data_IF_491290114962
#
_entry.id   IF_491290114962
#
_cell.length_a   1.000
_cell.length_b   1.000
_cell.length_c   1.000
_cell.angle_alpha   90.00
_cell.angle_beta   90.00
_cell.angle_gamma   90.00
#
_symmetry.space_group_name_H-M   'P 1'
#
loop_
_entity.id
_entity.type
_entity.pdbx_description
1 polymer ?
#
# COMPACT_ATOMS: atom_id res chain seq x y z
N UNK A 1 -1.06 23.51 0.81
CA UNK A 1 -0.23 22.39 1.89
C UNK A 1 0.16 21.45 0.98
N UNK A 2 -0.43 20.57 0.44
CA UNK A 2 -0.64 19.17 -0.90
C UNK A 2 0.54 19.87 -1.87
N UNK A 3 0.49 21.12 -2.29
CA UNK A 3 0.79 20.91 -3.37
C UNK A 3 2.51 21.42 -3.26
N UNK A 4 2.94 21.99 -2.14
CA UNK A 4 4.43 22.15 -1.49
C UNK A 4 4.91 20.87 -1.05
N UNK A 5 3.97 19.56 -0.51
CA UNK A 5 4.45 18.57 -0.25
C UNK A 5 5.11 17.65 -1.50
N UNK A 6 4.48 17.71 -2.45
CA UNK A 6 4.46 17.07 -3.77
C UNK A 6 5.72 17.75 -4.45
N UNK A 7 5.41 19.17 -4.46
CA UNK A 7 6.82 19.59 -4.81
C UNK A 7 8.25 19.23 -4.52
N UNK A 8 8.28 18.85 -2.64
CA UNK A 8 9.34 18.63 -2.03
C UNK A 8 9.81 16.78 -2.13
N UNK A 9 8.87 16.19 -2.73
CA UNK A 9 9.14 14.74 -3.00
C UNK A 9 9.76 14.57 -4.33
N UNK A 10 8.87 15.00 -5.85
CA UNK A 10 9.70 15.27 -6.48
C UNK A 10 11.08 15.79 -6.65
N UNK A 11 11.68 17.02 -6.02
CA UNK A 11 12.92 17.20 -5.88
C UNK A 11 13.99 16.68 -5.41
N UNK A 12 13.42 15.63 -3.82
CA UNK A 12 14.34 14.55 -3.39
C UNK A 12 14.28 13.48 -4.50
N UNK A 13 13.38 12.65 -5.01
CA UNK A 13 13.24 11.72 -6.05
C UNK A 13 14.41 12.05 -7.46
N UNK A 14 14.37 13.38 -7.94
CA UNK A 14 15.36 13.87 -9.16
C UNK A 14 17.24 13.82 -8.81
N UNK A 15 16.92 14.38 -7.33
CA UNK A 15 18.46 14.47 -6.69
C UNK A 15 19.16 13.38 -6.16
N UNK A 16 18.43 12.46 -6.07
CA UNK A 16 18.58 10.73 -5.47
C UNK A 16 19.05 10.25 -7.07
N UNK A 17 18.22 10.46 -8.35
CA UNK A 17 18.67 9.99 -9.39
C UNK A 17 19.67 10.49 -9.94
N UNK A 18 20.06 11.72 -9.94
CA UNK A 18 21.30 12.14 -10.81
C UNK A 18 22.13 11.80 -10.11
N UNK A 19 22.78 11.81 -8.50
CA UNK A 19 23.49 11.17 -7.78
C UNK A 19 23.85 9.72 -8.00
N UNK A 20 22.44 8.78 -8.28
CA UNK A 20 23.19 7.70 -8.23
C UNK A 20 23.70 7.33 -10.01
N UNK A 21 23.41 7.85 -10.66
CA UNK A 21 23.82 8.06 -11.76
C UNK A 21 25.46 8.75 -12.29
N UNK A 22 25.35 9.78 -11.67
CA UNK A 22 26.61 10.38 -11.38
C UNK A 22 27.55 9.63 -10.53
N UNK A 23 27.42 8.55 -9.80
CA UNK A 23 28.41 8.51 -8.46
C UNK A 23 28.21 6.72 -8.56
N UNK A 24 29.09 6.29 -8.64
CA UNK A 24 29.36 5.25 -8.88
C UNK A 24 28.30 3.67 -8.02
N UNK A 25 27.90 2.99 -8.76
CA UNK A 25 26.97 1.92 -8.98
C UNK A 25 27.06 1.03 -7.37
N UNK A 26 28.06 1.08 -6.47
CA UNK A 26 27.99 0.45 -5.18
C UNK A 26 28.12 1.40 -4.25
N UNK A 27 27.64 3.04 -4.30
CA UNK A 27 27.15 3.84 -3.23
C UNK A 27 25.78 3.68 -2.23
N UNK A 28 25.71 3.88 -1.76
CA UNK A 28 24.79 3.98 -0.59
C UNK A 28 24.48 5.56 -0.48
N UNK A 29 23.13 6.00 -1.17
CA UNK A 29 22.97 7.21 -1.37
C UNK A 29 21.60 7.71 -0.16
N UNK A 30 22.20 8.22 0.74
CA UNK A 30 21.06 8.85 1.80
C UNK A 30 20.96 10.50 1.94
N UNK A 31 19.55 11.16 2.53
CA UNK A 31 19.63 12.15 3.18
C UNK A 31 20.25 12.23 4.33
N UNK A 32 20.97 13.65 4.43
CA UNK A 32 21.64 13.96 5.79
C UNK A 32 21.72 15.07 6.39
N UNK A 33 21.54 15.36 7.91
CA UNK A 33 21.50 16.13 8.50
C UNK A 33 22.80 16.74 8.95
N UNK A 34 23.75 17.99 8.75
CA UNK A 34 25.14 18.16 9.40
C UNK A 34 24.48 19.85 10.25
N UNK A 35 25.20 19.98 11.42
CA UNK A 35 24.67 21.00 12.01
C UNK A 35 24.74 22.59 11.74
N UNK A 36 25.33 22.46 10.45
CA UNK A 36 24.89 24.20 9.74
C UNK A 36 24.19 23.97 8.26
N UNK A 37 23.79 23.20 7.91
CA UNK A 37 22.84 22.45 6.76
C UNK A 37 21.39 22.37 6.83
N UNK A 38 20.75 22.96 6.02
CA UNK A 38 19.48 22.42 5.74
C UNK A 38 19.69 20.91 4.72
N UNK A 39 19.00 20.39 4.99
CA UNK A 39 19.18 18.74 4.28
C UNK A 39 19.31 18.53 3.09
N UNK A 40 20.75 17.49 3.30
CA UNK A 40 21.36 17.44 1.99
C UNK A 40 21.15 15.99 1.13
N UNK A 41 22.13 15.30 0.29
CA UNK A 41 22.35 14.27 0.23
C UNK A 41 23.72 13.58 0.22
N UNK A 42 23.84 12.38 0.30
CA UNK A 42 24.86 11.71 0.87
C UNK A 42 25.33 10.46 -0.20
N UNK A 43 26.33 10.33 -0.60
CA UNK A 43 27.29 9.47 -1.56
C UNK A 43 27.88 8.82 -0.66
N UNK A 44 27.65 7.36 -0.10
CA UNK A 44 28.95 6.55 0.64
C UNK A 44 29.25 5.35 0.01
N UNK A 45 30.19 4.77 0.07
CA UNK A 45 31.37 4.26 -0.31
C UNK A 45 32.24 3.65 0.67
N UNK A 46 32.86 2.51 0.42
CA UNK A 46 34.09 1.92 1.29
C UNK A 46 35.65 3.20 1.78
N UNK A 47 35.78 3.97 0.43
CA UNK A 47 36.51 4.68 0.32
C UNK A 47 35.84 6.38 1.20
N UNK A 48 34.80 6.47 0.46
CA UNK A 48 34.73 8.19 0.15
C UNK A 48 33.02 8.38 1.13
N UNK A 49 32.97 9.57 1.69
CA UNK A 49 31.75 9.82 1.66
C UNK A 49 31.60 11.60 1.15
N UNK A 50 30.78 11.25 0.05
CA UNK A 50 30.49 12.66 -0.49
C UNK A 50 29.20 12.78 -0.22
N UNK A 51 28.84 14.73 0.02
CA UNK A 51 27.87 15.34 0.79
C UNK A 51 27.32 16.50 -0.45
N UNK A 52 26.53 16.32 -1.24
CA UNK A 52 25.51 17.02 -2.11
C UNK A 52 24.59 18.26 -1.59
N UNK A 53 24.33 19.02 -1.95
CA UNK A 53 23.46 20.10 -1.95
C UNK A 53 22.45 20.37 -3.87
N UNK A 54 20.80 20.50 -3.42
CA UNK A 54 20.33 20.41 -4.90
C UNK A 54 20.52 21.88 -5.01
N UNK A 55 20.96 22.21 -6.06
CA UNK A 55 20.99 23.80 -6.67
C UNK A 55 19.71 24.00 -7.63
N UNK A 56 18.74 24.64 -6.96
CA UNK A 56 17.43 25.43 -7.72
C UNK A 56 17.74 26.12 -8.87
N UNK A 57 19.04 26.58 -9.23
CA UNK A 57 18.82 27.29 -10.38
C UNK A 57 19.11 26.65 -11.91
N UNK A 58 20.21 25.42 -11.24
CA UNK A 58 20.77 24.19 -11.89
C UNK A 58 20.16 22.91 -12.44
N UNK A 59 18.73 23.07 -11.46
CA UNK A 59 17.96 22.09 -11.36
C UNK A 59 19.00 20.53 -11.26
N UNK A 60 20.22 20.48 -10.49
CA UNK A 60 21.00 19.69 -10.33
C UNK A 60 21.76 19.52 -8.45
N UNK A 61 22.58 18.69 -8.46
CA UNK A 61 23.35 18.30 -7.23
C UNK A 61 24.80 19.01 -7.23
N UNK A 62 25.26 20.12 -6.45
CA UNK A 62 26.20 20.08 -6.40
C UNK A 62 27.39 19.47 -5.16
N UNK A 63 28.35 19.15 -5.29
CA UNK A 63 29.29 17.98 -4.36
C UNK A 63 29.58 19.32 -3.24
N UNK A 64 29.29 19.43 -2.10
CA UNK A 64 29.66 20.73 -1.05
C UNK A 64 30.68 20.05 -0.11
N UNK A 65 31.06 18.86 -0.10
CA UNK A 65 32.21 18.57 0.41
C UNK A 65 32.16 16.92 -0.05
N UNK A 66 33.28 16.71 0.53
CA UNK A 66 33.96 15.04 0.30
C UNK A 66 35.01 14.49 1.72
N UNK A 67 34.46 13.37 2.26
CA UNK A 67 35.38 12.72 3.37
C UNK A 67 36.20 11.26 2.81
N UNK A 68 37.79 11.47 3.00
CA UNK A 68 38.55 9.99 2.53
C UNK A 68 37.98 9.29 4.07
N UNK A 69 37.45 8.61 3.85
CA UNK A 69 37.38 7.34 5.27
C UNK A 69 38.28 6.82 6.05
N UNK A 70 39.76 7.09 4.98
CA UNK A 70 40.50 6.53 5.49
C UNK A 70 41.14 7.33 6.51
N UNK A 71 41.06 8.62 6.69
CA UNK A 71 41.78 9.71 7.34
C UNK A 71 41.17 9.44 8.55
N UNK A 72 40.02 8.81 8.99
CA UNK A 72 39.65 8.62 10.25
C UNK A 72 40.48 7.19 10.98
N UNK A 73 40.35 7.37 12.05
CA UNK A 73 41.08 5.77 12.71
C UNK A 73 39.58 5.28 13.43
N UNK A 74 38.88 5.90 13.50
CA UNK A 74 37.83 5.47 14.50
C UNK A 74 36.07 6.14 14.03
N UNK A 75 35.55 5.15 13.91
CA UNK A 75 33.90 5.70 14.46
C UNK A 75 33.21 5.37 15.45
N UNK A 76 32.78 6.44 15.79
CA UNK A 76 31.31 6.04 17.23
C UNK A 76 30.02 6.18 16.75
N UNK A 77 29.21 4.98 16.62
CA UNK A 77 28.11 4.91 16.28
C UNK A 77 27.14 4.79 17.67
N UNK A 78 26.09 6.12 17.71
CA UNK A 78 25.14 5.86 18.39
C UNK A 78 23.26 5.47 17.92
N UNK A 79 22.57 4.79 18.75
CA UNK A 79 21.38 5.00 18.15
C UNK A 79 20.70 5.60 19.02
N UNK A 80 19.92 6.49 19.15
CA UNK A 80 18.65 7.11 19.20
C UNK A 80 17.46 6.53 18.45
N UNK A 81 16.27 6.92 19.31
CA UNK A 81 14.87 6.61 19.00
C UNK A 81 14.70 6.86 17.71
N UNK A 82 14.47 8.00 16.76
CA UNK A 82 14.48 8.41 15.88
C UNK A 82 15.95 9.02 14.74
N UNK A 83 17.17 8.71 15.23
CA UNK A 83 18.34 9.00 14.27
C UNK A 83 19.03 8.06 14.69
N UNK A 84 20.54 8.09 13.88
CA UNK A 84 21.57 7.16 14.26
C UNK A 84 22.96 8.29 14.29
N UNK A 85 23.88 8.45 15.05
CA UNK A 85 24.92 9.59 14.92
C UNK A 85 26.14 8.78 14.08
N UNK A 86 26.59 8.78 13.52
CA UNK A 86 28.26 8.52 13.06
C UNK A 86 29.17 9.50 13.42
N UNK A 87 29.71 9.23 14.61
CA UNK A 87 31.12 10.37 14.67
C UNK A 87 32.19 9.72 13.87
N UNK A 88 32.70 10.16 13.00
CA UNK A 88 33.99 10.29 12.43
C UNK A 88 35.01 10.70 13.35
N UNK A 89 36.29 9.96 14.00
CA UNK A 89 36.87 10.83 14.71
C UNK A 89 38.34 10.37 14.10
N UNK A 90 39.10 11.35 13.42
CA UNK A 90 40.86 10.96 13.13
C UNK A 90 41.95 11.93 13.86
N UNK A 91 43.22 12.04 13.41
CA UNK A 91 44.02 12.63 14.28
C UNK A 91 43.60 14.03 14.14
N UNK A 92 43.19 15.02 12.96
CA UNK A 92 43.29 16.19 12.67
C UNK A 92 41.55 16.68 12.10
N UNK A 93 40.63 15.93 12.37
CA UNK A 93 39.58 16.50 12.09
C UNK A 93 38.30 14.99 12.25
N UNK A 94 37.05 15.76 12.95
CA UNK A 94 36.11 15.23 13.47
C UNK A 94 34.51 15.62 12.64
N UNK A 95 34.41 14.20 11.89
CA UNK A 95 33.19 14.87 11.31
C UNK A 95 31.70 13.69 11.98
N UNK A 96 30.67 14.59 12.03
CA UNK A 96 29.74 14.36 12.92
C UNK A 96 27.89 13.47 11.54
N UNK A 97 27.93 12.71 11.12
CA UNK A 97 27.22 12.18 9.98
C UNK A 97 25.85 11.70 10.49
N UNK A 98 24.76 12.33 10.33
CA UNK A 98 23.67 11.73 10.65
C UNK A 98 22.78 10.88 9.34
N UNK A 99 23.17 10.05 8.96
CA UNK A 99 21.92 9.35 8.13
C UNK A 99 20.34 9.27 8.46
N UNK A 100 19.59 9.72 7.60
CA UNK A 100 18.17 10.25 7.88
C UNK A 100 17.18 8.34 7.26
N UNK A 101 18.39 7.70 6.20
CA UNK A 101 17.71 6.37 5.87
C UNK A 101 18.70 5.64 5.35
N UNK A 102 18.79 4.10 5.17
CA UNK A 102 19.58 3.57 5.15
C UNK A 102 20.80 3.10 5.98
N UNK A 103 20.72 3.66 7.24
CA UNK A 103 21.76 3.74 7.50
C UNK A 103 22.38 2.38 8.88
N UNK A 104 21.70 1.34 8.14
CA UNK A 104 21.98 -0.21 8.60
C UNK A 104 23.23 -0.36 7.70
N UNK A 105 22.98 -0.27 6.10
CA UNK A 105 23.99 -0.51 4.88
C UNK A 105 24.83 0.36 5.23
N UNK A 106 25.17 1.68 5.83
CA UNK A 106 26.19 2.57 5.54
C UNK A 106 26.72 1.88 7.19
N UNK A 107 26.24 1.18 8.34
CA UNK A 107 26.84 0.77 9.37
C UNK A 107 27.69 -0.70 8.67
N UNK A 108 27.17 -1.13 8.06
CA UNK A 108 27.41 -2.58 7.89
C UNK A 108 28.93 -2.41 6.96
N UNK A 109 28.92 -1.53 5.63
CA UNK A 109 29.73 -0.68 5.12
C UNK A 109 31.13 -0.56 5.89
N UNK A 110 30.47 0.24 7.15
CA UNK A 110 31.85 1.18 7.68
C UNK A 110 32.39 -0.21 8.35
N UNK A 111 31.72 -1.18 9.49
CA UNK A 111 32.49 -2.15 9.66
C UNK A 111 33.17 -2.99 8.67
N UNK A 112 32.90 -3.14 7.51
CA UNK A 112 33.35 -3.72 6.48
C UNK A 112 34.98 -2.98 6.18
N UNK A 113 35.19 -1.81 6.62
CA UNK A 113 36.50 -0.93 6.02
C UNK A 113 37.87 -1.01 7.49
N UNK A 114 38.76 -1.88 7.15
CA UNK A 114 39.39 -2.50 8.47
C UNK A 114 40.41 -1.77 8.90
N UNK A 115 40.38 -0.61 8.61
CA UNK A 115 41.21 0.33 9.19
C UNK A 115 40.46 1.49 9.95
N UNK A 116 39.43 1.37 9.83
CA UNK A 116 38.17 2.08 11.28
C UNK A 116 38.19 1.25 12.36
N UNK A 117 38.39 1.62 13.42
CA UNK A 117 37.36 1.10 14.62
C UNK A 117 36.55 1.85 14.80
N UNK A 118 35.47 0.54 15.19
CA UNK A 118 33.54 0.93 15.10
C UNK A 118 33.43 0.86 16.63
N UNK A 119 33.60 1.88 17.71
CA UNK A 119 32.52 1.52 18.77
C UNK A 119 31.00 1.81 18.88
N UNK A 120 29.98 1.22 18.97
CA UNK A 120 28.92 1.15 18.86
C UNK A 120 28.58 1.54 20.49
N UNK A 121 28.36 2.52 20.62
CA UNK A 121 27.53 2.75 22.25
C UNK A 121 26.17 2.48 22.43
N UNK A 122 26.13 1.31 23.50
CA UNK A 122 25.25 0.48 23.87
C UNK A 122 24.68 1.45 25.31
N UNK A 123 23.17 2.11 24.79
CA UNK A 123 22.18 2.54 25.89
C UNK A 123 21.43 2.11 26.18
N UNK A 124 21.03 2.19 27.60
CA UNK A 124 19.87 1.38 27.85
C UNK A 124 18.41 2.91 27.62
N UNK A 125 17.47 1.74 26.80
CA UNK A 125 16.48 2.58 25.82
C UNK A 125 15.62 3.52 26.17
N UNK A 126 15.88 3.69 27.71
CA UNK A 126 14.90 4.92 28.20
C UNK A 126 15.78 6.26 27.77
N UNK A 127 16.68 5.81 28.66
CA UNK A 127 17.87 7.37 27.82
C UNK A 127 17.66 7.67 26.18
N UNK A 128 17.31 6.85 25.32
CA UNK A 128 17.30 7.20 24.21
C UNK A 128 16.33 7.98 23.63
N UNK A 129 15.42 8.37 24.57
CA UNK A 129 13.90 9.11 24.88
C UNK A 129 14.49 10.62 25.39
N UNK A 130 13.54 11.99 24.37
CA UNK A 130 14.15 13.23 24.85
C UNK A 130 13.43 13.03 26.28
N UNK A 131 14.19 14.34 26.88
CA UNK A 131 14.17 14.27 27.63
C UNK A 131 14.33 13.29 28.98
N UNK A 132 14.52 12.31 29.07
CA UNK A 132 15.18 11.30 30.07
C UNK A 132 16.58 11.29 30.26
N UNK A 133 17.49 12.06 28.85
CA UNK A 133 18.61 11.94 28.36
C UNK A 133 19.48 13.06 29.81
N UNK A 134 18.41 13.93 30.44
CA UNK A 134 18.66 14.99 31.37
C UNK A 134 19.11 14.85 32.61
N UNK A 135 19.01 13.39 33.07
CA UNK A 135 18.65 12.90 34.29
C UNK A 135 18.27 14.04 35.51
N UNK A 136 17.99 15.21 35.37
CA UNK A 136 17.35 16.39 36.14
C UNK A 136 16.13 15.68 36.40
N UNK A 137 15.44 15.78 37.56
CA UNK A 137 14.17 15.19 38.27
C UNK A 137 13.21 16.26 37.26
N UNK A 138 13.13 17.20 37.04
CA UNK A 138 12.22 18.08 36.39
C UNK A 138 11.99 18.12 35.15
N UNK A 139 13.48 17.82 34.21
CA UNK A 139 12.82 17.79 32.81
C UNK A 139 12.47 16.15 32.64
N UNK A 140 12.78 14.88 33.47
CA UNK A 140 12.42 13.87 33.62
C UNK A 140 10.56 13.51 33.88
N UNK A 141 10.35 14.66 34.85
CA UNK A 141 8.70 14.38 34.97
C UNK A 141 7.87 15.44 33.75
N UNK A 142 8.19 16.45 33.30
CA UNK A 142 8.01 16.97 32.67
C UNK A 142 7.69 15.94 31.18
N UNK A 143 8.66 15.23 31.26
CA UNK A 143 8.85 14.51 29.87
C UNK A 143 7.90 13.11 30.50
N UNK A 144 7.97 12.72 30.96
CA UNK A 144 6.99 11.75 31.72
C UNK A 144 5.34 12.07 31.79
N UNK A 145 5.01 13.68 31.91
CA UNK A 145 3.72 14.10 31.85
C UNK A 145 3.43 14.25 30.38
N UNK A 146 4.21 14.34 29.13
CA UNK A 146 4.49 14.87 27.94
C UNK A 146 3.92 13.24 26.99
N UNK A 147 4.95 12.30 27.81
CA UNK A 147 4.61 11.02 26.99
C UNK A 147 2.99 10.23 27.64
N UNK A 148 2.42 10.29 28.89
CA UNK A 148 1.42 9.89 29.52
C UNK A 148 0.46 10.68 28.65
N UNK A 149 0.49 12.18 27.98
CA UNK A 149 -0.50 13.24 27.11
C UNK A 149 -0.48 12.16 25.83
N UNK A 150 0.63 11.99 25.06
CA UNK A 150 1.00 11.20 24.13
C UNK A 150 0.26 9.67 23.78
N UNK A 151 0.91 8.90 25.09
CA UNK A 151 0.04 7.88 25.44
C UNK A 151 -1.44 7.83 26.05
N UNK A 152 -1.94 9.02 26.27
CA UNK A 152 -3.55 9.10 26.71
C UNK A 152 -4.06 9.03 25.18
N UNK A 153 -3.50 10.31 24.40
CA UNK A 153 -3.80 10.52 22.75
C UNK A 153 -3.76 9.54 22.05
N UNK A 154 -2.73 8.27 22.01
CA UNK A 154 -3.00 7.20 21.91
C UNK A 154 -3.57 6.07 22.03
N UNK A 155 -4.05 6.26 23.68
CA UNK A 155 -4.96 5.28 24.00
C UNK A 155 -6.09 6.04 23.89
N UNK A 156 -6.50 7.13 23.54
CA UNK A 156 -7.66 7.70 22.75
C UNK A 156 -7.56 7.62 21.67
N UNK A 157 -6.67 6.60 20.94
CA UNK A 157 -6.43 6.27 19.84
C UNK A 157 -7.00 5.30 19.66
N UNK A 158 -6.58 4.21 20.52
CA UNK A 158 -5.99 2.76 20.74
C UNK A 158 -7.57 2.12 21.10
N UNK A 159 -8.27 2.85 22.36
CA UNK A 159 -9.36 2.29 23.18
C UNK A 159 -10.41 2.99 22.17
N UNK A 160 -9.76 4.13 21.54
CA UNK A 160 -11.51 4.47 20.67
C UNK A 160 -10.73 3.41 19.14
N UNK A 161 -9.59 2.45 18.85
CA UNK A 161 -9.19 2.09 18.16
C UNK A 161 -10.41 0.43 18.16
N UNK A 162 -10.60 0.34 19.70
CA UNK A 162 -11.59 -0.09 19.89
C UNK A 162 -12.66 -0.26 19.24
N UNK A 163 -13.00 1.26 18.85
CA UNK A 163 -13.86 1.70 17.78
C UNK A 163 -13.47 1.74 16.54
N UNK A 164 -12.28 2.05 15.88
CA UNK A 164 -11.28 2.80 15.27
C UNK A 164 -10.30 2.19 14.18
N UNK A 165 -10.02 1.05 14.78
CA UNK A 165 -9.32 -0.06 13.56
C UNK A 165 -10.53 -0.25 12.96
N UNK A 166 -11.80 -0.05 13.32
CA UNK A 166 -12.77 -0.19 12.79
C UNK A 166 -13.69 1.38 11.75
N UNK A 167 -12.54 2.22 11.78
CA UNK A 167 -12.68 3.34 11.21
C UNK A 167 -11.78 3.53 10.27
N UNK A 168 -10.45 3.51 10.41
CA UNK A 168 -9.91 3.20 9.39
C UNK A 168 -9.06 2.71 8.32
N UNK A 169 -9.46 1.48 9.11
CA UNK A 169 -9.25 -0.04 7.60
C UNK A 169 -10.67 0.32 7.23
N UNK A 170 -12.32 0.58 7.98
CA UNK A 170 -13.34 1.12 7.30
C UNK A 170 -13.37 2.02 6.54
N UNK A 171 -12.32 3.32 6.35
CA UNK A 171 -12.33 4.45 5.89
C UNK A 171 -11.57 3.87 4.54
N UNK A 172 -10.24 3.11 4.79
CA UNK A 172 -9.55 2.98 2.85
C UNK A 172 -10.49 1.72 2.59
N UNK A 173 -10.97 0.74 3.39
CA UNK A 173 -12.03 -0.35 2.71
C UNK A 173 -13.38 0.44 1.89
N UNK A 174 -13.37 1.55 2.49
CA UNK A 174 -14.75 2.31 2.15
C UNK A 174 -14.21 2.97 0.85
N UNK A 175 -13.62 3.52 0.82
CA UNK A 175 -12.68 4.79 -0.36
C UNK A 175 -12.64 3.44 -1.58
N UNK A 176 -11.83 1.96 -1.49
CA UNK A 176 -11.77 0.83 -2.20
C UNK A 176 -12.57 0.56 -2.76
N UNK A 177 -13.74 0.38 -1.59
CA UNK A 177 -14.82 -0.71 -1.80
C UNK A 177 -16.02 0.47 -2.62
N UNK A 178 -15.84 1.18 -2.44
CA UNK A 178 -16.91 2.65 -2.78
C UNK A 178 -16.19 2.84 -4.87
N UNK A 179 -15.24 3.02 -4.88
CA UNK A 179 -14.71 2.98 -6.22
C UNK A 179 -14.76 1.44 -6.98
N UNK A 180 -14.67 0.23 -6.05
CA UNK A 180 -15.03 -0.96 -6.89
C UNK A 180 -16.47 -1.15 -6.96
N UNK A 181 -17.27 -0.68 -6.10
CA UNK A 181 -19.07 -0.65 -6.11
C UNK A 181 -19.33 0.22 -7.23
N UNK A 182 -18.80 1.66 -7.79
CA UNK A 182 -18.87 2.51 -8.55
C UNK A 182 -18.61 1.91 -10.27
N UNK A 183 -17.48 1.19 -10.07
CA UNK A 183 -17.21 0.38 -11.46
C UNK A 183 -18.16 -0.45 -11.61
N UNK A 184 -18.61 -1.09 -10.93
CA UNK A 184 -19.32 -2.76 -11.40
C UNK A 184 -20.72 -2.06 -11.31
N UNK A 185 -21.57 -1.30 -10.50
CA UNK A 185 -22.56 -0.17 -10.97
C UNK A 185 -22.33 0.25 -12.37
N UNK A 186 -21.52 1.04 -12.68
CA UNK A 186 -21.16 1.37 -13.55
C UNK A 186 -21.16 0.01 -15.22
N UNK A 187 -20.22 -1.10 -14.82
CA UNK A 187 -20.48 -2.20 -15.85
C UNK A 187 -21.58 -2.75 -15.67
N UNK A 188 -22.60 -2.70 -14.32
CA UNK A 188 -24.27 -3.37 -14.43
C UNK A 188 -24.78 -2.38 -15.52
N UNK A 189 -24.68 -1.20 -15.33
CA UNK A 189 -25.34 -0.33 -16.15
C UNK A 189 -25.24 -0.37 -17.38
N UNK A 190 -23.97 -0.20 -18.05
CA UNK A 190 -23.46 -0.93 -19.17
C UNK A 190 -24.21 -1.96 -20.08
N UNK A 191 -23.53 -2.89 -19.15
CA UNK A 191 -24.69 -4.03 -19.90
C UNK A 191 -26.04 -4.77 -19.54
N UNK A 192 -26.48 -3.94 -18.97
CA UNK A 192 -27.96 -4.62 -18.28
C UNK A 192 -28.72 -3.82 -17.96
N UNK A 193 -27.91 -2.04 -17.62
CA UNK A 193 -28.60 -0.78 -17.08
C UNK A 193 -29.15 -0.88 -15.70
N UNK A 194 -29.14 0.23 -14.75
CA UNK A 194 -29.12 0.06 -13.53
C UNK A 194 -29.91 0.01 -13.18
N UNK A 195 -31.67 -0.21 -13.91
CA UNK A 195 -32.86 -0.62 -13.39
C UNK A 195 -33.10 -1.90 -13.19
N UNK A 196 -32.26 -2.93 -13.50
CA UNK A 196 -32.11 -4.09 -13.29
C UNK A 196 -31.43 -5.18 -12.49
N UNK A 197 -30.55 -3.88 -11.83
CA UNK A 197 -29.53 -4.05 -10.40
C UNK A 197 -30.38 -4.21 -9.19
N UNK A 198 -31.05 -5.32 -8.73
CA UNK A 198 -31.24 -5.25 -7.38
C UNK A 198 -31.16 -5.36 -5.83
N UNK A 199 -29.59 -5.51 -6.28
CA UNK A 199 -28.72 -6.16 -5.12
C UNK A 199 -27.04 -5.79 -5.60
N UNK A 200 -26.51 -5.20 -4.55
CA UNK A 200 -24.89 -5.68 -5.02
C UNK A 200 -24.39 -5.50 -3.61
N UNK A 201 -23.82 -6.59 -3.08
CA UNK A 201 -22.95 -6.66 -1.82
C UNK A 201 -21.81 -7.07 -2.27
N UNK A 202 -20.30 -6.21 -1.79
CA UNK A 202 -19.42 -6.47 -1.41
C UNK A 202 -18.92 -6.68 0.13
N UNK A 203 -18.52 -8.48 -0.09
CA UNK A 203 -18.18 -8.92 1.29
C UNK A 203 -16.26 -9.07 1.31
N UNK A 204 -15.92 -9.16 2.30
CA UNK A 204 -14.16 -9.35 2.63
C UNK A 204 -14.12 -10.62 2.33
N UNK A 205 -13.27 -11.05 1.75
CA UNK A 205 -12.85 -12.65 1.91
C UNK A 205 -11.90 -13.36 3.09
N UNK A 206 -12.70 -13.26 4.11
CA UNK A 206 -12.06 -14.10 5.24
C UNK A 206 -11.68 -15.43 5.29
N UNK A 207 -11.42 -15.52 4.04
CA UNK A 207 -10.55 -17.22 3.84
C UNK A 207 -9.59 -16.51 2.91
N UNK A 208 -9.25 -16.14 2.39
CA UNK A 208 -7.88 -15.16 1.29
C UNK A 208 -6.88 -15.05 2.36
N UNK A 209 -5.64 -15.43 1.87
CA UNK A 209 -4.57 -15.25 2.43
C UNK A 209 -3.97 -13.84 2.41
N UNK A 210 -4.77 -13.03 1.39
CA UNK A 210 -4.84 -11.88 0.88
C UNK A 210 -5.56 -10.89 1.67
N UNK A 211 -4.90 -9.85 2.80
CA UNK A 211 -6.42 -9.21 3.46
C UNK A 211 -7.33 -8.52 2.42
N UNK A 212 -6.79 -8.03 0.99
CA UNK A 212 -7.96 -7.28 0.37
C UNK A 212 -8.29 -7.88 -0.82
N UNK A 213 -8.65 -8.84 -0.48
CA UNK A 213 -9.82 -9.91 -1.44
C UNK A 213 -11.01 -9.27 -1.40
N UNK A 214 -11.93 -9.60 -2.15
CA UNK A 214 -13.33 -9.65 -1.97
C UNK A 214 -14.32 -10.34 -2.41
N UNK A 215 -15.64 -10.13 -2.32
CA UNK A 215 -16.20 -11.21 -2.64
C UNK A 215 -17.43 -10.23 -3.21
N UNK A 216 -18.05 -10.47 -4.69
CA UNK A 216 -19.08 -9.86 -4.68
C UNK A 216 -20.14 -10.58 -5.35
N UNK A 217 -21.13 -9.88 -4.71
CA UNK A 217 -22.33 -10.78 -4.76
C UNK A 217 -23.94 -9.87 -5.71
N UNK A 218 -23.77 -10.35 -6.61
CA UNK A 218 -24.98 -9.47 -7.57
C UNK A 218 -26.23 -10.37 -7.97
N UNK A 219 -27.27 -9.51 -7.45
CA UNK A 219 -28.76 -9.86 -7.82
C UNK A 219 -29.40 -9.20 -8.63
N UNK A 220 -29.46 -9.84 -9.88
CA UNK A 220 -30.24 -9.24 -11.24
C UNK A 220 -31.46 -9.42 -11.58
N UNK A 221 -32.12 -8.63 -12.26
CA UNK A 221 -33.46 -9.09 -12.72
C UNK A 221 -32.86 -9.47 -14.63
N UNK A 222 -33.08 -10.28 -14.68
CA UNK A 222 -33.46 -10.77 -16.34
C UNK A 222 -34.25 -9.61 -17.21
N UNK A 223 -33.99 -9.95 -18.67
CA UNK A 223 -34.51 -9.41 -19.54
C UNK A 223 -36.23 -9.86 -19.58
N UNK A 224 -37.66 -9.20 -20.16
CA UNK A 224 -38.43 -9.69 -20.59
C UNK A 224 -38.41 -10.94 -22.12
N UNK A 225 -38.25 -11.62 -21.68
CA UNK A 225 -38.16 -12.39 -23.22
C UNK A 225 -39.28 -13.28 -23.72
N UNK A 226 -39.18 -13.78 -25.24
CA UNK A 226 -40.64 -14.10 -25.61
C UNK A 226 -40.34 -15.95 -25.17
N UNK A 227 -39.38 -16.66 -25.18
CA UNK A 227 -39.51 -18.50 -24.46
C UNK A 227 -38.27 -17.91 -23.53
N UNK A 228 -38.23 -18.98 -22.38
CA UNK A 228 -37.69 -19.61 -21.05
C UNK A 228 -36.02 -19.60 -21.84
N UNK A 229 -36.00 -20.51 -22.86
CA UNK A 229 -34.43 -20.59 -23.47
C UNK A 229 -33.71 -19.14 -23.77
N UNK A 230 -34.83 -18.16 -24.65
CA UNK A 230 -34.03 -16.74 -24.77
C UNK A 230 -33.64 -16.04 -23.92
N UNK A 231 -34.26 -16.18 -22.51
CA UNK A 231 -34.16 -15.69 -21.14
C UNK A 231 -32.75 -16.21 -20.42
N UNK A 232 -32.93 -17.25 -20.95
CA UNK A 232 -31.08 -18.25 -20.39
C UNK A 232 -30.22 -17.60 -21.10
N UNK A 233 -30.33 -18.08 -22.55
CA UNK A 233 -29.36 -17.40 -23.45
C UNK A 233 -28.74 -15.89 -23.10
N UNK A 234 -29.64 -14.75 -23.11
CA UNK A 234 -29.52 -13.44 -22.56
C UNK A 234 -28.69 -13.43 -21.39
N UNK A 235 -29.54 -14.69 -20.19
CA UNK A 235 -28.91 -14.12 -18.95
C UNK A 235 -27.05 -14.55 -18.66
N UNK A 236 -26.88 -15.99 -19.84
CA UNK A 236 -25.94 -16.45 -19.73
C UNK A 236 -24.55 -15.17 -20.60
N UNK A 237 -25.25 -14.80 -21.38
CA UNK A 237 -24.63 -13.22 -22.60
C UNK A 237 -24.34 -12.42 -21.41
N UNK A 238 -25.45 -11.69 -20.80
CA UNK A 238 -25.21 -10.59 -20.05
C UNK A 238 -24.34 -10.87 -18.74
N UNK A 239 -24.44 -12.40 -18.52
CA UNK A 239 -23.30 -12.73 -17.17
C UNK A 239 -22.00 -12.83 -17.74
N UNK A 240 -21.67 -13.10 -19.00
CA UNK A 240 -20.07 -13.53 -19.79
C UNK A 240 -19.81 -11.73 -20.20
N UNK A 241 -20.22 -10.88 -20.11
CA UNK A 241 -20.33 -9.51 -20.85
C UNK A 241 -19.91 -8.92 -19.28
N UNK A 242 -20.63 -8.81 -18.24
CA UNK A 242 -19.92 -8.92 -16.95
C UNK A 242 -18.84 -8.98 -16.26
N UNK A 243 -18.81 -10.19 -16.63
CA UNK A 243 -17.23 -11.24 -16.24
C UNK A 243 -16.14 -10.75 -17.07
N UNK A 244 -16.58 -10.08 -17.80
CA UNK A 244 -15.28 -10.01 -19.23
C UNK A 244 -14.89 -8.58 -18.65
N UNK A 245 -15.35 -7.57 -18.18
CA UNK A 245 -15.25 -6.29 -17.61
C UNK A 245 -14.81 -5.95 -16.44
N UNK A 246 -15.12 -7.39 -15.60
CA UNK A 246 -14.46 -7.56 -14.08
C UNK A 246 -13.53 -8.16 -13.88
N UNK A 247 -13.05 -8.60 -14.69
CA UNK A 247 -12.22 -9.93 -14.58
C UNK A 247 -10.18 -9.17 -14.48
N UNK A 248 -10.39 -8.17 -15.31
CA UNK A 248 -9.45 -7.22 -14.90
C UNK A 248 -9.14 -6.69 -13.59
N UNK A 249 -9.96 -6.97 -12.43
CA UNK A 249 -9.60 -6.62 -11.10
C UNK A 249 -8.50 -7.62 -10.56
N UNK A 250 -7.53 -7.38 -10.19
CA UNK A 250 -6.94 -8.41 -9.27
C UNK A 250 -7.47 -8.06 -7.92
N UNK A 251 -8.52 -7.11 -7.42
CA UNK A 251 -9.16 -7.39 -5.82
C UNK A 251 -9.80 -7.79 -5.77
N UNK A 252 -10.79 -8.57 -6.57
CA UNK A 252 -11.69 -9.83 -6.61
C UNK A 252 -11.44 -10.96 -7.34
N UNK A 253 -11.34 -12.06 -5.95
CA UNK A 253 -11.69 -13.04 -5.68
C UNK A 253 -12.65 -14.13 -5.45
N UNK A 254 -14.03 -13.42 -5.87
CA UNK A 254 -15.47 -14.27 -6.29
C UNK A 254 -16.46 -13.49 -6.97
N UNK A 255 -17.07 -13.89 -7.51
CA UNK A 255 -18.12 -13.28 -8.36
C UNK A 255 -19.31 -14.11 -8.07
N UNK A 256 -20.51 -14.04 -7.54
CA UNK A 256 -21.66 -14.20 -7.70
C UNK A 256 -22.48 -13.71 -8.33
N UNK A 257 -23.54 -14.24 -9.12
CA UNK A 257 -24.42 -13.86 -10.02
C UNK A 257 -25.70 -14.34 -9.26
N UNK A 258 -26.69 -14.01 -9.34
CA UNK A 258 -28.34 -14.22 -9.15
C UNK A 258 -29.48 -13.50 -9.84
N UNK A 259 -29.28 -14.35 -10.84
CA UNK A 259 -30.75 -13.65 -11.74
C UNK A 259 -32.57 -14.44 -11.11
N UNK A 260 -32.85 -13.11 -11.51
CA UNK A 260 -34.61 -13.26 -11.31
C UNK A 260 -35.21 -13.27 -12.38
N UNK A 261 -36.60 -13.91 -12.72
CA UNK A 261 -37.02 -13.24 -13.87
C UNK A 261 -38.14 -12.32 -13.68
N UNK A 262 -38.66 -11.73 -14.78
CA UNK A 262 -39.09 -10.04 -14.22
C UNK A 262 -40.63 -10.83 -13.74
N UNK A 263 -41.27 -9.95 -13.02
CA UNK A 263 -42.43 -10.62 -12.12
C UNK A 263 -43.63 -10.47 -13.89
N UNK A 264 -43.85 -11.44 -14.20
CA UNK A 264 -44.47 -11.94 -15.41
C UNK A 264 -45.96 -11.20 -14.88
N UNK A 265 -47.22 -11.55 -13.48
CA UNK A 265 -48.07 -11.13 -12.72
C UNK A 265 -48.28 -11.58 -11.67
N UNK A 266 -49.18 -11.67 -10.46
CA UNK A 266 -49.15 -12.00 -9.18
C UNK A 266 -49.06 -12.75 -8.57
N UNK A 267 -48.55 -13.98 -9.39
CA UNK A 267 -48.03 -16.08 -9.00
C UNK A 267 -47.13 -15.93 -8.45
N UNK A 268 -46.47 -16.03 -6.72
CA UNK A 268 -45.41 -15.74 -6.20
C UNK A 268 -44.82 -16.67 -6.19
N UNK A 269 -44.67 -17.32 -7.24
CA UNK A 269 -43.65 -19.00 -7.22
C UNK A 269 -42.32 -18.65 -8.13
N UNK A 270 -42.34 -17.43 -8.79
CA UNK A 270 -41.36 -16.93 -9.35
C UNK A 270 -39.88 -15.92 -9.22
N UNK A 271 -40.75 -15.61 -7.64
CA UNK A 271 -39.54 -14.80 -7.08
C UNK A 271 -38.35 -15.04 -6.19
N UNK A 272 -38.07 -16.54 -6.71
CA UNK A 272 -36.91 -17.39 -6.95
C UNK A 272 -36.02 -17.01 -7.36
N UNK A 273 -34.44 -16.93 -7.22
CA UNK A 273 -33.21 -17.08 -8.35
C UNK A 273 -33.81 -18.08 -9.29
N UNK A 274 -33.79 -17.40 -10.61
CA UNK A 274 -34.04 -18.56 -12.04
C UNK A 274 -32.47 -19.29 -12.44
N UNK A 275 -31.18 -18.48 -12.06
CA UNK A 275 -30.41 -18.94 -12.09
C UNK A 275 -28.69 -18.18 -11.22
N UNK A 276 -28.33 -19.12 -11.20
CA UNK A 276 -27.13 -18.85 -9.96
C UNK A 276 -25.85 -19.12 -10.81
N UNK A 277 -25.03 -18.50 -10.86
CA UNK A 277 -23.51 -18.48 -11.11
C UNK A 277 -22.41 -18.23 -10.27
N UNK A 278 -21.70 -18.89 -9.91
CA UNK A 278 -19.76 -18.18 -8.81
C UNK A 278 -18.60 -18.80 -9.65
N UNK A 279 -18.15 -17.97 -10.05
CA UNK A 279 -16.94 -18.06 -10.29
C UNK A 279 -15.79 -17.35 -9.07
N UNK A 280 -14.71 -18.02 -9.29
CA UNK A 280 -13.33 -17.71 -8.13
C UNK A 280 -12.39 -17.81 -8.62
N UNK A 281 -11.64 -16.61 -8.23
CA UNK A 281 -10.50 -16.16 -9.01
C UNK A 281 -9.74 -16.84 -10.26
N UNK A 282 -9.43 -18.22 -10.23
CA UNK A 282 -9.22 -19.56 -11.62
C UNK A 282 -10.02 -18.99 -12.50
N UNK A 283 -11.35 -19.26 -12.08
CA UNK A 283 -12.47 -19.04 -13.23
C UNK A 283 -12.50 -18.07 -14.00
N UNK A 284 -12.28 -17.01 -12.88
CA UNK A 284 -12.27 -15.39 -13.67
C UNK A 284 -11.00 -15.34 -14.68
N UNK A 285 -10.12 -15.84 -14.23
CA UNK A 285 -8.45 -15.54 -14.89
C UNK A 285 -8.74 -16.51 -16.04
N UNK A 286 -9.50 -17.78 -16.22
CA UNK A 286 -9.74 -18.49 -17.31
C UNK A 286 -10.55 -17.59 -18.49
N UNK A 287 -11.55 -16.97 -18.04
CA UNK A 287 -12.59 -16.29 -18.77
C UNK A 287 -11.67 -15.50 -19.67
N UNK A 288 -10.77 -14.35 -18.67
CA UNK A 288 -10.01 -13.31 -19.28
C UNK A 288 -9.25 -13.67 -20.33
N UNK A 289 -8.36 -14.95 -20.44
CA UNK A 289 -6.91 -15.43 -21.13
C UNK A 289 -7.65 -16.57 -22.23
N UNK A 290 -9.11 -16.49 -22.91
CA UNK A 290 -9.61 -17.03 -24.15
C UNK A 290 -10.32 -17.75 -23.47
N UNK A 291 -11.24 -18.26 -22.77
CA UNK A 291 -12.06 -18.97 -22.84
C UNK A 291 -13.88 -18.48 -22.93
N UNK A 292 -13.52 -17.59 -23.80
CA UNK A 292 -14.80 -16.24 -23.64
C UNK A 292 -15.98 -16.82 -24.71
N UNK A 293 -16.41 -17.89 -24.35
CA UNK A 293 -18.05 -18.30 -24.62
C UNK A 293 -19.12 -18.65 -24.12
N UNK A 294 -20.23 -17.97 -24.49
CA UNK A 294 -21.63 -18.55 -23.50
C UNK A 294 -21.54 -20.16 -22.91
N UNK A 295 -21.19 -20.83 -23.62
CA UNK A 295 -20.74 -22.34 -23.60
C UNK A 295 -19.90 -23.28 -22.56
N UNK A 296 -19.06 -22.14 -22.12
CA UNK A 296 -17.31 -22.67 -21.51
C UNK A 296 -18.29 -22.00 -19.98
N UNK A 297 -18.56 -20.97 -19.81
CA UNK A 297 -19.58 -19.97 -18.55
C UNK A 297 -19.15 -21.41 -17.42
N UNK A 298 -20.24 -22.10 -18.02
CA UNK A 298 -20.80 -22.82 -17.08
C UNK A 298 -19.23 -24.12 -16.54
N UNK A 299 -18.69 -24.17 -17.59
CA UNK A 299 -17.52 -25.09 -17.15
C UNK A 299 -16.21 -24.59 -16.22
N UNK A 300 -16.54 -23.40 -16.52
CA UNK A 300 -15.05 -22.52 -15.65
C UNK A 300 -16.23 -21.99 -14.41
N UNK A 301 -17.12 -21.88 -14.17
CA UNK A 301 -17.94 -21.73 -13.03
C UNK A 301 -17.77 -22.70 -11.82
N UNK A 302 -17.26 -22.57 -10.43
CA UNK A 302 -17.41 -23.56 -9.20
C UNK A 302 -18.58 -23.80 -9.23
N UNK A 303 -19.39 -23.44 -9.11
CA UNK A 303 -21.30 -23.59 -9.11
C UNK A 303 -22.49 -22.81 -9.82
N UNK A 304 -22.87 -23.70 -10.46
CA UNK A 304 -23.69 -23.58 -11.19
C UNK A 304 -24.97 -24.14 -11.23
N UNK A 305 -26.41 -23.64 -11.27
CA UNK A 305 -27.55 -23.89 -10.86
C UNK A 305 -28.24 -23.13 -11.69
N UNK A 306 -29.38 -23.88 -12.77
CA UNK A 306 -30.77 -22.86 -13.71
C UNK A 306 -31.68 -23.76 -12.78
N UNK A 307 -32.55 -22.78 -12.63
CA UNK A 307 -34.36 -23.05 -12.64
C UNK A 307 -35.06 -24.28 -13.63
N UNK A 308 -35.27 -25.15 -13.44
CA UNK A 308 -35.54 -26.52 -14.76
C UNK A 308 -36.87 -25.82 -15.86
N UNK A 309 -37.35 -24.87 -15.35
CA UNK A 309 -38.42 -24.17 -16.36
C UNK A 309 -37.37 -23.47 -17.08
N UNK A 310 -35.93 -23.34 -16.99
CA UNK A 310 -35.06 -22.80 -18.16
C UNK A 310 -34.59 -23.95 -19.24
N UNK A 311 -34.41 -24.99 -19.43
CA UNK A 311 -34.02 -25.84 -19.99
C UNK A 311 -35.01 -26.66 -20.53
N UNK A 312 -36.49 -26.04 -20.26
CA UNK A 312 -37.98 -26.77 -21.45
C UNK A 312 -37.75 -25.28 -22.53
#
# INVERSE_FOLDING_TARGET
>A
MIIRVMKRIIKLIQAKKIIKERYITSSVVTIFKVDKFEYGYAAVSQEHIHLFKYDKEKEDVVRVQAYQLAEFDRVTIEHFAFKTLMKFIGTNRTFIFTPMQHFKGIEHLIHSIPSIQVVTIKRIWFRKIIGFRSLHKWKMSLAVIGYILISVMSINLIMNEGESDSKKEKQTLTANQQILENRIKGVVDQVIGQKRLIKLEIKKDMNSKEADKQIINLSLQSREGVTFSDIKHSILDDTANMLYNLASDRGINQINFSWKLPPITENTSLRNNALKITFDYKGIQKYRHGAGNEKELTKIAIRYWSHPSLDE
#
